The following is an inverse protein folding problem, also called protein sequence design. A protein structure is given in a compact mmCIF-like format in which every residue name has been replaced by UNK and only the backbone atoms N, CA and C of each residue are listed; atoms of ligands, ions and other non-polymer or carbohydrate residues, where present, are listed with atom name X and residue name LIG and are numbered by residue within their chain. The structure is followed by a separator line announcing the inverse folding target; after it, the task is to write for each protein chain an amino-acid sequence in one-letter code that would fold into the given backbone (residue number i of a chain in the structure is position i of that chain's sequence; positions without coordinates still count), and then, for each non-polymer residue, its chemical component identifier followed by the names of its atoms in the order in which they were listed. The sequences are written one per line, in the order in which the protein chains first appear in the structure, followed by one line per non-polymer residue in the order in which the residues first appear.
data_IF_428556918881
#
_entry.id   IF_428556918881
#
_cell.length_a   1.000
_cell.length_b   1.000
_cell.length_c   1.000
_cell.angle_alpha   90.00
_cell.angle_beta   90.00
_cell.angle_gamma   90.00
#
_symmetry.space_group_name_H-M   'P 1'
#
loop_
_entity.id
_entity.type
_entity.pdbx_description
1 polymer ?
#
# COMPACT_ATOMS: atom_id res chain seq x y z
N UNK A 1 4.45 -23.16 -40.44
CA UNK A 1 3.38 -23.10 -39.88
C UNK A 1 3.03 -22.39 -39.02
N UNK A 2 1.98 -21.45 -39.56
CA UNK A 2 1.19 -20.46 -38.39
C UNK A 2 0.05 -21.33 -38.22
N UNK A 3 -0.28 -21.67 -36.89
CA UNK A 3 -1.63 -22.29 -36.59
C UNK A 3 -2.26 -20.77 -36.52
N UNK A 4 -3.50 -20.64 -36.87
CA UNK A 4 -4.20 -19.92 -36.40
C UNK A 4 -5.36 -19.86 -35.29
N UNK A 5 -5.44 -19.56 -34.06
CA UNK A 5 -5.90 -19.84 -32.77
C UNK A 5 -7.14 -18.70 -33.61
N UNK A 6 -8.40 -19.35 -33.79
CA UNK A 6 -9.48 -18.96 -34.33
C UNK A 6 -10.40 -18.24 -32.99
N UNK A 7 -11.05 -17.39 -33.02
CA UNK A 7 -12.42 -16.36 -32.46
C UNK A 7 -13.09 -16.77 -31.63
N UNK A 8 -13.21 -18.63 -31.34
CA UNK A 8 -14.07 -19.17 -30.88
C UNK A 8 -13.81 -19.88 -29.28
N UNK A 9 -13.02 -19.11 -28.81
CA UNK A 9 -12.34 -20.09 -27.56
C UNK A 9 -13.43 -18.73 -26.64
N UNK A 10 -13.84 -17.48 -26.90
CA UNK A 10 -14.03 -16.56 -25.53
C UNK A 10 -15.55 -16.34 -25.19
N UNK A 11 -16.45 -17.33 -25.96
CA UNK A 11 -18.04 -17.20 -26.02
C UNK A 11 -18.63 -18.11 -25.01
N UNK A 12 -17.96 -18.48 -23.78
CA UNK A 12 -18.43 -19.19 -23.00
C UNK A 12 -17.60 -18.80 -21.49
N UNK A 13 -16.85 -17.94 -21.16
CA UNK A 13 -16.33 -17.06 -20.17
C UNK A 13 -17.67 -15.93 -19.47
N UNK A 14 -19.00 -16.53 -18.87
CA UNK A 14 -19.48 -15.35 -18.16
C UNK A 14 -18.81 -15.46 -16.67
N UNK A 15 -18.34 -14.13 -15.81
CA UNK A 15 -18.24 -14.60 -14.84
C UNK A 15 -19.38 -14.67 -14.11
N UNK A 16 -19.35 -15.85 -12.70
CA UNK A 16 -19.98 -16.37 -12.44
C UNK A 16 -21.11 -15.15 -11.22
N UNK A 17 -20.02 -14.11 -10.97
CA UNK A 17 -20.97 -12.94 -10.44
C UNK A 17 -21.90 -12.44 -10.76
N UNK A 18 -22.20 -12.89 -12.23
CA UNK A 18 -23.93 -12.45 -13.11
C UNK A 18 -24.69 -13.37 -13.20
N UNK A 19 -24.97 -14.08 -12.36
CA UNK A 19 -25.74 -15.45 -13.19
C UNK A 19 -26.37 -15.44 -11.84
N UNK A 20 -26.51 -14.56 -10.43
CA UNK A 20 -27.24 -14.52 -9.18
C UNK A 20 -28.49 -13.32 -9.48
N UNK A 21 -28.19 -12.34 -10.53
CA UNK A 21 -29.26 -10.70 -10.49
C UNK A 21 -30.25 -11.42 -12.12
N UNK A 22 -31.08 -12.15 -11.07
CA UNK A 22 -32.33 -12.00 -12.42
C UNK A 22 -32.93 -10.73 -12.01
N UNK A 23 -32.67 -9.77 -11.69
CA UNK A 23 -32.88 -8.32 -11.13
C UNK A 23 -32.43 -7.11 -11.92
N UNK A 24 -31.67 -7.94 -13.58
CA UNK A 24 -31.41 -6.93 -14.05
C UNK A 24 -32.67 -6.06 -15.63
N UNK A 25 -33.22 -5.66 -14.08
CA UNK A 25 -34.44 -4.16 -14.70
C UNK A 25 -33.56 -3.15 -14.38
N UNK A 26 -33.08 -2.39 -15.45
CA UNK A 26 -32.97 -1.01 -15.81
C UNK A 26 -32.12 -0.53 -14.89
N UNK A 27 -30.76 -0.35 -15.58
CA UNK A 27 -29.33 0.78 -14.73
C UNK A 27 -30.03 1.81 -14.09
N UNK A 28 -31.17 1.94 -12.92
CA UNK A 28 -31.66 3.10 -12.55
C UNK A 28 -32.34 2.88 -11.08
N UNK A 29 -32.06 1.76 -10.71
CA UNK A 29 -32.25 1.45 -9.16
C UNK A 29 -31.04 2.40 -8.69
N UNK A 30 -31.00 3.70 -8.31
CA UNK A 30 -30.83 4.76 -7.38
C UNK A 30 -31.00 3.86 -6.34
N UNK A 31 -29.84 3.49 -5.20
CA UNK A 31 -30.10 3.18 -3.81
C UNK A 31 -31.68 4.51 -3.25
N UNK A 32 -32.84 3.25 -3.55
CA UNK A 32 -34.02 4.25 -2.79
C UNK A 32 -33.71 4.17 -1.58
N UNK A 33 -32.49 4.97 -0.71
CA UNK A 33 -33.08 5.91 0.31
C UNK A 33 -34.24 6.05 0.81
N UNK A 34 -35.26 5.54 1.38
CA UNK A 34 -36.52 6.20 2.14
C UNK A 34 -36.08 7.21 2.65
N UNK A 35 -36.76 8.23 2.46
CA UNK A 35 -35.99 9.87 2.79
C UNK A 35 -37.03 10.08 4.04
N UNK A 36 -36.60 9.13 5.17
CA UNK A 36 -37.09 8.92 5.88
C UNK A 36 -36.40 10.38 7.49
N UNK A 37 -35.20 10.65 7.00
CA UNK A 37 -34.17 11.80 7.69
C UNK A 37 -34.54 12.41 7.22
N UNK A 38 -35.39 13.80 7.91
CA UNK A 38 -35.30 15.31 7.28
C UNK A 38 -34.14 15.94 8.11
N UNK A 39 -33.15 16.37 6.74
CA UNK A 39 -32.19 17.00 6.99
C UNK A 39 -31.92 17.84 8.34
N UNK A 40 -33.11 18.24 9.28
CA UNK A 40 -33.29 18.93 10.20
C UNK A 40 -32.56 17.97 11.48
N UNK A 41 -32.82 17.25 11.47
CA UNK A 41 -32.84 15.92 13.00
C UNK A 41 -30.77 15.58 12.37
N UNK A 42 -30.22 15.90 11.54
CA UNK A 42 -29.09 14.93 11.39
C UNK A 42 -28.14 15.74 12.59
N UNK A 43 -27.89 15.24 13.88
CA UNK A 43 -27.02 15.81 14.64
C UNK A 43 -25.82 14.82 14.75
N UNK A 44 -24.47 15.49 15.41
CA UNK A 44 -23.46 14.92 15.47
C UNK A 44 -22.09 15.25 14.50
N UNK A 45 -21.68 14.56 14.00
CA UNK A 45 -20.62 15.05 13.13
C UNK A 45 -20.89 14.40 11.70
N UNK A 46 -20.58 15.16 10.60
CA UNK A 46 -20.70 14.59 9.43
C UNK A 46 -19.36 14.39 8.72
N UNK A 47 -19.35 13.77 7.20
CA UNK A 47 -18.28 12.67 6.69
C UNK A 47 -17.20 13.72 6.55
N UNK A 48 -17.51 14.98 6.18
CA UNK A 48 -16.16 15.88 5.74
C UNK A 48 -15.67 16.50 7.54
N UNK A 49 -16.40 16.16 8.43
CA UNK A 49 -15.58 16.42 9.91
C UNK A 49 -14.60 15.52 10.36
N UNK A 50 -15.28 14.38 9.76
CA UNK A 50 -14.18 13.40 9.75
C UNK A 50 -12.40 13.44 8.99
N UNK A 51 -13.14 13.70 8.02
CA UNK A 51 -11.91 14.27 7.02
C UNK A 51 -10.77 15.78 7.84
N UNK A 52 -11.47 16.54 8.10
CA UNK A 52 -10.94 17.32 9.74
C UNK A 52 -9.17 16.52 10.11
N UNK A 53 -10.38 15.51 10.74
CA UNK A 53 -9.23 14.79 11.90
C UNK A 53 -8.24 13.89 11.29
N UNK A 54 -8.65 13.63 9.71
CA UNK A 54 -8.04 12.60 9.18
C UNK A 54 -6.52 13.10 8.39
N UNK A 55 -7.01 14.65 8.21
CA UNK A 55 -6.35 15.48 7.19
C UNK A 55 -4.95 15.86 8.75
N UNK A 56 -5.50 16.09 10.28
CA UNK A 56 -4.20 16.61 10.61
C UNK A 56 -2.85 15.98 11.02
N UNK A 57 -2.44 14.87 10.59
CA UNK A 57 -1.11 14.14 10.94
C UNK A 57 -0.70 14.68 9.55
N UNK A 58 -1.57 14.98 7.89
CA UNK A 58 -0.92 15.24 6.76
C UNK A 58 -0.52 16.22 6.70
N UNK A 59 -1.30 17.50 7.34
CA UNK A 59 -0.77 19.10 7.11
C UNK A 59 0.26 18.92 8.04
N UNK A 60 0.51 18.51 9.60
CA UNK A 60 1.43 18.60 10.16
C UNK A 60 2.75 17.82 8.83
N UNK A 61 3.00 16.89 8.61
CA UNK A 61 3.44 16.20 7.65
C UNK A 61 4.10 17.13 6.43
N UNK A 62 3.39 18.18 5.91
CA UNK A 62 3.43 19.00 4.59
C UNK A 62 3.82 20.35 5.38
N UNK A 63 3.79 20.63 6.79
CA UNK A 63 4.23 21.85 6.93
C UNK A 63 5.19 21.57 8.21
N UNK A 64 5.32 21.04 9.48
CA UNK A 64 6.44 21.47 10.42
C UNK A 64 6.97 20.01 10.30
N UNK A 65 6.47 18.98 10.23
CA UNK A 65 7.43 17.57 10.22
C UNK A 65 7.12 17.58 8.99
N UNK A 66 7.75 17.88 7.64
CA UNK A 66 7.82 17.75 6.53
C UNK A 66 8.88 16.65 6.22
N UNK A 67 8.81 16.03 5.83
CA UNK A 67 9.83 15.01 5.24
C UNK A 67 11.18 15.54 4.82
N UNK A 68 11.98 15.72 4.77
CA UNK A 68 13.49 16.18 4.26
C UNK A 68 13.70 15.82 2.70
N UNK A 69 13.04 14.68 2.58
CA UNK A 69 13.74 14.18 0.83
C UNK A 69 12.48 14.98 0.00
N UNK A 70 11.47 15.37 0.72
CA UNK A 70 10.32 16.60 0.00
C UNK A 70 11.19 18.33 0.10
N UNK A 71 12.29 18.57 0.48
CA UNK A 71 12.88 19.60 0.63
C UNK A 71 13.66 19.91 -0.63
N UNK A 72 13.63 20.77 -0.90
CA UNK A 72 14.58 21.29 -2.13
C UNK A 72 15.14 22.18 -0.98
N UNK A 73 16.69 21.83 -1.71
CA UNK A 73 17.30 22.43 -0.78
C UNK A 73 18.02 23.48 -1.89
N UNK A 74 17.60 24.78 -1.19
CA UNK A 74 17.73 25.80 -2.26
C UNK A 74 19.35 26.61 -2.16
N UNK A 75 19.86 26.14 -3.25
CA UNK A 75 21.23 26.82 -3.84
C UNK A 75 22.30 26.43 -3.32
N UNK A 76 22.52 24.85 -2.96
CA UNK A 76 23.72 24.32 -3.03
C UNK A 76 23.69 23.06 -4.03
N UNK A 77 25.47 22.62 -4.26
CA UNK A 77 25.91 21.68 -5.41
C UNK A 77 24.86 20.71 -4.83
N UNK A 78 23.69 20.05 -5.67
CA UNK A 78 23.05 18.96 -5.33
C UNK A 78 23.70 17.51 -5.31
N UNK A 79 23.98 16.78 -4.62
CA UNK A 79 24.25 15.43 -5.29
C UNK A 79 23.26 15.16 -6.19
N UNK A 80 23.50 14.24 -7.45
CA UNK A 80 23.09 13.41 -8.72
C UNK A 80 21.67 12.69 -7.38
N UNK A 81 22.39 12.03 -6.21
CA UNK A 81 21.52 11.17 -5.91
C UNK A 81 20.65 12.00 -4.56
N UNK A 82 20.67 12.97 -4.29
CA UNK A 82 19.43 13.73 -3.55
C UNK A 82 18.38 14.21 -4.56
N UNK A 83 19.02 14.04 -5.92
CA UNK A 83 17.44 14.13 -6.64
C UNK A 83 16.76 13.37 -6.89
N UNK A 84 17.65 12.30 -7.13
CA UNK A 84 17.05 10.67 -7.23
C UNK A 84 16.15 10.11 -6.33
N UNK A 85 16.44 10.35 -4.77
CA UNK A 85 15.63 10.17 -3.56
C UNK A 85 14.78 10.69 -3.53
N UNK A 86 15.06 12.58 -4.11
CA UNK A 86 13.54 13.29 -4.27
C UNK A 86 12.72 13.00 -5.54
N UNK A 87 13.06 12.58 -6.46
CA UNK A 87 12.16 12.05 -7.51
C UNK A 87 11.44 10.62 -7.08
N UNK A 88 12.25 9.58 -6.50
CA UNK A 88 11.91 8.71 -6.03
C UNK A 88 10.53 8.73 -5.02
N UNK A 89 10.82 9.61 -4.11
CA UNK A 89 9.65 10.19 -2.36
C UNK A 89 8.37 10.80 -3.68
N UNK A 90 8.01 11.73 -4.46
CA UNK A 90 7.60 11.89 -5.31
C UNK A 90 6.64 11.20 -6.07
N UNK A 91 7.83 10.33 -6.94
CA UNK A 91 6.95 9.05 -7.66
C UNK A 91 6.42 8.15 -7.41
N UNK A 92 6.96 7.77 -5.67
CA UNK A 92 6.33 7.11 -4.97
C UNK A 92 4.79 7.51 -4.25
N UNK A 93 4.60 9.04 -3.89
CA UNK A 93 3.32 9.48 -3.48
C UNK A 93 2.47 9.74 -4.78
N UNK A 94 3.20 10.21 -5.92
CA UNK A 94 2.36 10.03 -6.86
C UNK A 94 1.29 8.42 -7.34
N UNK A 95 2.45 7.48 -7.50
CA UNK A 95 2.00 6.10 -7.40
C UNK A 95 1.07 5.65 -6.61
N UNK A 96 1.10 5.53 -5.20
CA UNK A 96 0.23 5.93 -4.41
C UNK A 96 -0.99 6.21 -3.91
N UNK A 97 -1.05 7.40 -4.45
CA UNK A 97 -2.75 8.16 -4.87
C UNK A 97 -3.32 7.97 -6.36
N UNK A 98 -2.31 7.43 -7.37
CA UNK A 98 -3.01 6.99 -8.41
C UNK A 98 -3.89 5.43 -8.26
N UNK A 99 -2.97 4.55 -7.10
CA UNK A 99 -3.30 3.58 -6.88
C UNK A 99 -4.92 3.64 -5.76
N UNK A 100 -4.42 4.39 -4.91
CA UNK A 100 -5.82 4.96 -3.99
C UNK A 100 -6.81 4.76 -4.80
N UNK A 101 -6.81 6.07 -6.19
CA UNK A 101 -8.06 6.54 -7.00
C UNK A 101 -8.18 4.75 -7.68
N UNK A 102 -7.88 4.29 -8.18
CA UNK A 102 -8.33 2.93 -8.65
C UNK A 102 -8.97 2.07 -7.46
N UNK A 103 -8.44 2.03 -6.33
CA UNK A 103 -8.98 1.20 -5.46
C UNK A 103 -10.27 1.46 -5.24
N UNK A 104 -10.66 2.95 -4.96
CA UNK A 104 -11.90 3.32 -5.05
C UNK A 104 -12.79 3.04 -5.74
N UNK A 105 -12.21 2.76 -7.00
CA UNK A 105 -13.47 2.33 -8.20
C UNK A 105 -13.11 0.90 -8.03
N UNK A 106 -12.36 0.17 -7.69
CA UNK A 106 -12.88 -1.46 -8.15
C UNK A 106 -13.27 -2.10 -6.79
N UNK A 107 -12.26 -1.92 -5.87
CA UNK A 107 -12.64 -2.38 -4.51
C UNK A 107 -13.48 -2.51 -3.49
N UNK A 108 -13.23 -0.72 -3.43
CA UNK A 108 -14.63 -0.12 -2.37
C UNK A 108 -16.12 -0.46 -3.15
N UNK A 109 -16.42 0.11 -4.42
CA UNK A 109 -17.55 0.00 -4.95
C UNK A 109 -18.18 -1.19 -5.28
N UNK A 110 -17.04 -2.40 -5.10
CA UNK A 110 -17.52 -3.60 -4.95
C UNK A 110 -18.21 -4.37 -3.26
N UNK A 111 -17.39 -3.47 -2.50
CA UNK A 111 -17.89 -3.83 -1.02
C UNK A 111 -18.97 -3.55 -0.64
N UNK A 112 -19.28 -1.73 -1.55
CA UNK A 112 -20.69 -0.99 -1.38
C UNK A 112 -21.97 -1.65 -2.49
N UNK A 113 -21.55 -2.32 -3.27
CA UNK A 113 -22.37 -3.02 -4.02
C UNK A 113 -22.80 -4.30 -3.81
N UNK A 114 -21.93 -5.05 -2.39
CA UNK A 114 -22.42 -5.86 -1.80
C UNK A 114 -23.16 -5.62 -0.91
N UNK A 115 -22.80 -4.40 -0.32
CA UNK A 115 -23.85 -3.89 1.12
C UNK A 115 -22.76 -4.21 2.21
N UNK A 116 -22.00 -4.47 2.19
CA UNK A 116 -20.84 -4.66 3.14
C UNK A 116 -20.13 -3.64 4.36
N UNK A 117 -20.31 -2.02 3.71
CA UNK A 117 -20.26 -1.45 3.96
C UNK A 117 -21.49 -0.03 3.52
N UNK A 118 -22.11 0.68 4.23
CA UNK A 118 -22.69 1.29 4.18
C UNK A 118 -22.38 3.27 4.28
N UNK A 119 -23.68 3.70 3.45
CA UNK A 119 -22.93 5.62 3.75
C UNK A 119 -24.66 6.12 4.08
N UNK A 120 -24.17 6.95 5.65
CA UNK A 120 -25.30 7.51 5.59
C UNK A 120 -25.79 8.76 4.41
N UNK A 121 -26.49 8.98 4.01
CA UNK A 121 -27.01 9.67 3.01
C UNK A 121 -27.16 11.28 3.43
N UNK A 122 -27.36 11.20 5.00
CA UNK A 122 -28.08 12.49 5.16
C UNK A 122 -26.96 13.20 6.09
N UNK A 123 -25.68 12.58 5.96
CA UNK A 123 -24.29 13.04 6.53
C UNK A 123 -23.23 13.12 5.23
N UNK A 124 -23.13 12.86 4.11
CA UNK A 124 -23.10 12.99 3.00
C UNK A 124 -23.06 14.59 2.08
N UNK A 125 -22.42 14.63 1.86
CA UNK A 125 -22.61 16.45 0.68
C UNK A 125 -23.83 15.82 -0.45
N UNK A 126 -24.08 14.65 -0.92
CA UNK A 126 -25.35 14.67 -2.06
C UNK A 126 -23.94 15.11 -2.98
N UNK A 127 -22.77 15.42 -2.97
CA UNK A 127 -22.24 15.83 -4.25
C UNK A 127 -21.59 14.66 -5.03
N UNK A 128 -22.45 14.23 -6.04
CA UNK A 128 -22.39 13.25 -6.72
C UNK A 128 -21.70 11.83 -6.20
N UNK A 129 -22.24 10.71 -6.76
CA UNK A 129 -22.02 9.35 -6.67
C UNK A 129 -21.00 9.78 -7.42
N UNK A 130 -19.64 9.15 -7.16
CA UNK A 130 -18.38 8.68 -8.30
C UNK A 130 -18.87 7.17 -8.16
N UNK A 131 -19.70 6.45 -9.51
CA UNK A 131 -19.81 5.38 -8.96
C UNK A 131 -20.73 4.78 -8.26
N UNK A 132 -20.96 3.99 -6.93
CA UNK A 132 -21.36 3.59 -5.82
C UNK A 132 -20.76 4.24 -4.83
N UNK A 133 -20.23 5.24 -4.92
CA UNK A 133 -19.34 5.46 -3.29
C UNK A 133 -19.58 7.20 -3.41
N UNK A 134 -20.15 7.89 -2.47
CA UNK A 134 -19.72 8.98 -2.31
C UNK A 134 -18.38 10.04 -2.70
N UNK A 135 -18.47 10.99 -2.85
CA UNK A 135 -17.57 11.73 -2.94
C UNK A 135 -16.48 11.68 -1.97
N UNK A 136 -17.07 12.06 -0.93
CA UNK A 136 -16.57 11.90 0.78
C UNK A 136 -15.46 10.51 0.50
N UNK A 137 -16.08 9.47 0.22
CA UNK A 137 -15.46 8.03 0.59
C UNK A 137 -14.19 7.94 -0.15
N UNK A 138 -14.37 8.71 -1.73
CA UNK A 138 -12.79 8.76 -2.88
C UNK A 138 -12.03 9.33 -2.08
N UNK A 139 -11.86 10.59 -1.57
CA UNK A 139 -11.35 11.40 -0.55
C UNK A 139 -10.90 11.38 0.34
N UNK A 140 -11.59 10.31 1.57
CA UNK A 140 -11.13 9.59 2.39
C UNK A 140 -10.02 8.43 2.07
N UNK A 141 -10.25 8.07 1.10
CA UNK A 141 -9.33 6.79 0.18
C UNK A 141 -7.64 8.07 0.35
N UNK A 142 -7.72 9.07 -0.43
CA UNK A 142 -6.99 9.99 -0.86
C UNK A 142 -6.40 10.06 0.13
N UNK A 143 -6.64 10.70 1.24
CA UNK A 143 -6.22 11.24 2.91
C UNK A 143 -5.59 10.10 3.53
N UNK A 144 -5.97 8.67 3.59
CA UNK A 144 -5.74 7.64 4.07
C UNK A 144 -4.17 7.19 3.59
N UNK A 145 -4.10 7.39 2.65
CA UNK A 145 -2.56 6.79 1.66
C UNK A 145 -1.72 7.79 1.68
N UNK A 146 -2.19 9.03 1.69
CA UNK A 146 -1.18 10.30 1.95
C UNK A 146 -0.68 10.70 3.01
N UNK A 147 -1.43 10.24 3.99
CA UNK A 147 -0.55 9.90 5.58
C UNK A 147 0.20 9.50 5.53
N UNK A 148 0.05 8.00 5.48
CA UNK A 148 0.11 6.93 5.74
C UNK A 148 2.01 7.30 4.22
N UNK A 149 1.76 7.46 3.12
CA UNK A 149 2.96 7.39 2.43
C UNK A 149 3.62 8.90 3.17
N UNK A 150 3.39 9.91 3.46
CA UNK A 150 4.17 11.12 4.18
C UNK A 150 4.75 10.61 5.22
N UNK A 151 3.92 9.77 6.10
CA UNK A 151 4.45 9.03 7.43
C UNK A 151 5.70 8.10 7.13
N UNK A 152 5.56 6.73 6.37
CA UNK A 152 6.32 6.41 6.20
C UNK A 152 7.98 7.03 5.31
N UNK A 153 7.82 8.55 4.88
CA UNK A 153 9.34 8.78 3.97
C UNK A 153 9.62 9.46 5.12
N UNK A 154 8.64 9.92 6.16
CA UNK A 154 9.13 10.58 7.57
C UNK A 154 9.98 9.49 8.58
N UNK A 155 9.63 8.61 8.54
CA UNK A 155 10.46 7.34 9.42
C UNK A 155 11.20 6.99 8.89
N UNK A 156 11.64 6.91 7.44
CA UNK A 156 13.06 6.79 6.41
C UNK A 156 13.82 7.88 6.74
N UNK A 157 13.47 8.70 7.62
CA UNK A 157 14.54 9.53 7.96
C UNK A 157 15.51 9.49 9.22
N UNK A 158 14.73 8.30 9.72
CA UNK A 158 15.44 7.58 11.07
C UNK A 158 16.72 6.74 10.98
N UNK A 159 17.42 7.32 11.40
CA UNK A 159 18.81 6.09 10.73
C UNK A 159 18.88 5.30 11.77
N UNK A 160 18.41 3.80 11.52
CA UNK A 160 17.96 2.73 12.77
C UNK A 160 18.22 1.39 11.66
N UNK A 161 19.71 1.61 10.77
CA UNK A 161 20.39 0.35 9.70
C UNK A 161 21.59 0.42 10.94
N UNK A 162 20.88 -0.99 12.25
CA UNK A 162 22.33 -1.59 12.66
C UNK A 162 22.56 -2.35 11.14
N UNK A 163 23.82 -1.70 10.28
CA UNK A 163 24.81 -1.87 9.36
C UNK A 163 25.20 -3.52 9.27
N UNK A 164 24.81 -4.31 10.45
CA UNK A 164 25.54 -5.35 10.71
C UNK A 164 24.75 -6.84 10.32
N UNK A 165 23.72 -6.13 10.34
CA UNK A 165 22.92 -7.58 10.26
C UNK A 165 22.24 -7.70 9.12
N UNK A 166 23.03 -7.90 7.72
CA UNK A 166 22.43 -7.85 6.55
C UNK A 166 21.43 -9.54 6.52
N UNK A 167 20.63 -9.36 6.42
CA UNK A 167 19.53 -10.98 6.85
C UNK A 167 20.22 -11.88 5.96
N UNK A 168 20.53 -12.94 6.44
CA UNK A 168 20.66 -14.21 5.14
C UNK A 168 19.25 -14.36 4.28
N UNK A 169 19.87 -14.82 3.07
CA UNK A 169 18.65 -14.95 2.22
C UNK A 169 17.63 -15.62 2.58
N UNK A 170 16.44 -15.41 2.77
CA UNK A 170 15.26 -16.53 3.29
C UNK A 170 15.27 -17.68 2.15
N UNK A 171 15.57 -18.99 3.12
CA UNK A 171 15.56 -20.12 2.57
C UNK A 171 14.43 -20.49 1.64
N UNK A 172 14.76 -20.73 0.15
CA UNK A 172 14.16 -21.01 -0.73
C UNK A 172 12.19 -22.11 0.05
N UNK A 173 12.14 -22.98 0.38
CA UNK A 173 10.91 -23.16 0.93
C UNK A 173 10.20 -22.36 1.98
N UNK A 174 10.98 -21.45 2.55
CA UNK A 174 9.58 -20.49 3.14
C UNK A 174 9.50 -19.83 2.55
N UNK A 175 10.53 -19.34 1.26
CA UNK A 175 9.76 -17.77 0.21
C UNK A 175 8.83 -19.33 0.06
N UNK A 176 9.18 -20.53 -0.60
CA UNK A 176 7.48 -20.98 -1.94
C UNK A 176 6.33 -21.25 -0.46
N UNK A 177 6.89 -21.51 0.88
CA UNK A 177 5.64 -21.57 1.48
C UNK A 177 5.26 -20.03 1.87
N UNK A 178 5.39 -19.18 2.08
CA UNK A 178 5.01 -17.84 1.98
C UNK A 178 4.08 -16.91 0.24
N UNK A 179 5.00 -17.67 -0.40
CA UNK A 179 4.34 -17.48 -1.82
C UNK A 179 2.40 -18.34 -1.58
N UNK A 180 2.69 -19.44 -1.78
CA UNK A 180 1.39 -20.80 -1.35
C UNK A 180 0.58 -19.93 -0.17
N UNK A 181 0.97 -19.65 0.72
CA UNK A 181 -0.10 -19.25 1.63
C UNK A 181 -0.58 -18.17 1.41
N UNK A 182 -0.31 -16.86 0.21
CA UNK A 182 -0.63 -15.44 -0.28
C UNK A 182 -1.15 -16.02 -1.74
N UNK A 183 -1.02 -16.55 -1.66
CA UNK A 183 -2.20 -17.13 -3.02
C UNK A 183 -3.22 -17.67 -2.35
N UNK A 184 -2.88 -19.14 -1.70
CA UNK A 184 -3.55 -19.74 -0.98
C UNK A 184 -5.16 -18.39 -0.18
N UNK A 185 -5.07 -17.93 0.59
CA UNK A 185 -5.47 -16.19 0.84
C UNK A 185 -6.30 -16.00 0.24
N UNK A 186 -5.68 -15.33 -0.99
CA UNK A 186 -6.52 -14.70 -2.14
C UNK A 186 -7.41 -15.33 -2.85
N UNK A 187 -7.27 -16.61 -3.23
CA UNK A 187 -7.72 -17.49 -3.43
C UNK A 187 -9.33 -18.02 -2.93
N UNK A 188 -9.12 -18.05 -1.28
CA UNK A 188 -10.01 -18.07 -0.22
C UNK A 188 -10.72 -17.20 0.02
N UNK A 189 -10.00 -15.77 0.22
CA UNK A 189 -11.02 -15.02 -0.22
C UNK A 189 -11.86 -14.42 -1.39
N UNK A 190 -11.33 -14.92 -2.37
CA UNK A 190 -12.51 -14.92 -3.68
C UNK A 190 -13.31 -15.84 -3.73
N UNK A 191 -13.26 -17.13 -2.71
CA UNK A 191 -14.37 -18.28 -2.67
C UNK A 191 -15.26 -17.63 -1.48
N UNK A 192 -14.69 -16.92 -0.38
CA UNK A 192 -15.43 -16.75 0.75
C UNK A 192 -16.48 -15.38 -0.29
N UNK A 193 -16.03 -14.23 -1.17
CA UNK A 193 -17.14 -13.52 -1.93
C UNK A 193 -18.21 -14.38 -2.85
N UNK A 194 -17.60 -15.26 -2.92
CA UNK A 194 -18.99 -16.42 -3.99
C UNK A 194 -19.97 -17.07 -3.19
N UNK A 195 -19.49 -17.38 -1.60
CA UNK A 195 -19.86 -18.50 -0.81
C UNK A 195 -21.41 -17.49 -0.31
N UNK A 196 -22.36 -18.67 0.27
CA UNK A 196 -23.43 -18.20 0.84
C UNK A 196 -23.28 -17.94 2.70
N UNK A 197 -21.81 -18.12 2.51
CA UNK A 197 -21.22 -17.51 4.35
C UNK A 197 -20.95 -15.52 3.91
N UNK A 198 -22.26 -15.23 4.33
CA UNK A 198 -22.12 -13.75 4.58
C UNK A 198 -21.01 -12.96 5.07
N UNK A 199 -21.09 -13.67 6.85
CA UNK A 199 -20.04 -13.50 7.29
C UNK A 199 -18.30 -13.68 7.47
N UNK A 200 -18.31 -13.76 6.16
CA UNK A 200 -16.96 -14.19 5.34
C UNK A 200 -16.83 -12.49 4.33
N UNK A 201 -17.44 -12.52 4.11
CA UNK A 201 -17.74 -11.20 2.78
C UNK A 201 -16.75 -10.15 3.15
N UNK A 202 -16.51 -9.79 4.05
CA UNK A 202 -15.48 -8.45 4.49
C UNK A 202 -13.95 -8.80 4.54
N UNK A 203 -14.10 -10.04 5.77
CA UNK A 203 -12.27 -10.53 5.37
C UNK A 203 -12.33 -11.07 3.94
N UNK A 204 -12.88 -11.90 3.48
CA UNK A 204 -12.95 -12.11 1.68
C UNK A 204 -12.43 -11.19 1.16
N UNK A 205 -13.04 -10.02 1.03
CA UNK A 205 -12.68 -8.78 0.41
C UNK A 205 -11.17 -8.13 0.08
N UNK A 206 -11.13 -8.09 1.64
CA UNK A 206 -10.04 -7.64 1.94
C UNK A 206 -8.77 -9.01 1.50
N UNK A 207 -9.09 -9.66 1.71
CA UNK A 207 -8.00 -11.41 1.23
C UNK A 207 -7.59 -10.97 -0.23
N UNK A 208 -8.77 -11.03 -1.11
CA UNK A 208 -9.36 -11.24 -2.37
C UNK A 208 -8.17 -10.26 -3.01
N UNK A 209 -8.28 -9.07 -2.42
CA UNK A 209 -7.79 -7.69 -2.88
C UNK A 209 -6.24 -7.75 -2.64
N UNK A 210 -6.34 -7.46 -1.52
CA UNK A 210 -5.05 -7.78 -0.99
C UNK A 210 -3.45 -8.72 -0.68
N UNK A 211 -4.24 -10.06 -0.89
CA UNK A 211 -2.97 -11.21 -1.20
C UNK A 211 -2.35 -11.14 -2.37
N UNK A 212 -2.37 -10.58 -3.55
CA UNK A 212 -2.23 -10.21 -4.60
C UNK A 212 -0.85 -9.14 -4.23
N UNK A 213 -1.26 -7.84 -3.97
CA UNK A 213 -0.35 -6.64 -3.59
C UNK A 213 0.56 -6.86 -2.61
N UNK A 214 0.34 -8.32 -1.90
CA UNK A 214 1.36 -8.51 -0.63
C UNK A 214 2.46 -9.54 -1.34
N UNK A 215 1.92 -10.76 -2.46
CA UNK A 215 3.02 -11.24 -3.19
C UNK A 215 3.90 -10.91 -3.86
N UNK A 216 3.29 -9.61 -4.58
CA UNK A 216 4.20 -8.31 -5.20
C UNK A 216 5.05 -8.41 -4.32
N UNK A 217 4.86 -7.23 -3.14
CA UNK A 217 5.03 -7.07 -2.23
C UNK A 217 6.51 -8.02 -1.50
N UNK A 218 6.44 -8.70 -1.13
CA UNK A 218 6.92 -10.39 -0.65
C UNK A 218 8.24 -10.74 -1.14
N UNK A 219 7.61 -10.63 -2.78
CA UNK A 219 8.50 -11.43 -3.73
C UNK A 219 10.21 -10.47 -3.89
N UNK A 220 9.66 -9.23 -4.03
CA UNK A 220 10.41 -8.01 -4.69
C UNK A 220 11.46 -7.03 -3.01
N UNK A 221 10.50 -7.03 -1.89
CA UNK A 221 11.25 -6.24 -0.81
C UNK A 221 10.84 -7.47 0.46
N UNK A 222 10.82 -8.45 0.34
CA UNK A 222 10.97 -9.30 1.66
C UNK A 222 12.21 -9.06 2.35
N UNK A 223 13.77 -9.27 1.65
CA UNK A 223 14.96 -8.76 2.30
C UNK A 223 15.01 -7.38 3.01
N UNK A 224 14.51 -6.63 2.48
CA UNK A 224 14.45 -4.94 2.92
C UNK A 224 13.79 -4.87 3.95
N UNK A 225 12.28 -5.44 3.85
CA UNK A 225 11.41 -5.48 5.30
C UNK A 225 12.13 -6.36 6.64
N UNK A 226 12.84 -7.45 6.31
CA UNK A 226 12.99 -8.06 7.21
C UNK A 226 14.44 -7.30 8.12
N UNK A 227 15.51 -6.91 7.18
CA UNK A 227 16.54 -5.79 7.80
C UNK A 227 15.52 -4.82 8.44
N UNK A 228 14.74 -3.91 8.38
CA UNK A 228 13.97 -2.96 8.45
C UNK A 228 13.06 -3.00 9.16
N UNK A 229 12.85 -4.51 9.95
CA UNK A 229 11.17 -4.49 11.07
C UNK A 229 10.81 -3.74 11.59
N UNK A 230 11.53 -2.95 12.40
CA UNK A 230 11.53 -1.96 13.13
C UNK A 230 10.57 -0.50 12.60
N UNK A 231 11.53 -0.09 11.59
CA UNK A 231 11.25 1.25 10.60
C UNK A 231 9.62 0.55 10.22
N UNK A 232 10.15 -0.47 9.64
CA UNK A 232 8.41 -1.05 8.88
C UNK A 232 7.27 -0.87 10.15
N UNK A 233 7.70 -1.46 11.02
CA UNK A 233 6.46 -1.51 12.34
C UNK A 233 6.26 0.07 12.31
N UNK A 234 7.02 0.96 12.82
CA UNK A 234 6.73 2.22 12.91
C UNK A 234 6.42 3.52 11.92
N UNK A 235 6.85 2.79 10.43
CA UNK A 235 6.06 3.44 9.40
C UNK A 235 4.46 2.87 9.26
N UNK A 236 4.31 1.60 9.54
CA UNK A 236 2.83 1.10 9.55
C UNK A 236 1.85 1.21 10.56
N UNK A 237 2.25 0.89 12.50
CA UNK A 237 1.30 1.05 12.71
C UNK A 237 0.80 2.12 13.65
N UNK A 238 1.53 3.12 13.64
CA UNK A 238 0.77 4.88 13.68
C UNK A 238 -0.14 4.90 12.63
N UNK A 239 -0.11 5.59 11.54
CA UNK A 239 -1.15 5.87 10.46
C UNK A 239 -2.49 4.99 10.37
N UNK A 240 -2.14 3.18 10.63
CA UNK A 240 -3.17 2.70 10.57
C UNK A 240 -4.18 2.62 11.97
N UNK A 241 -3.58 2.95 13.17
CA UNK A 241 -3.94 3.03 14.15
C UNK A 241 -5.20 4.33 14.15
N UNK A 242 -4.44 4.93 13.16
CA UNK A 242 -4.95 6.75 13.91
C UNK A 242 -6.31 6.68 12.69
N UNK A 243 -6.36 5.73 11.55
CA UNK A 243 -7.63 5.52 10.83
C UNK A 243 -8.33 4.59 11.61
N UNK A 244 -8.01 3.74 11.92
CA UNK A 244 -9.17 2.95 12.83
C UNK A 244 -9.70 3.64 13.67
N UNK A 245 -9.29 4.12 14.47
CA UNK A 245 -9.85 5.53 15.42
C UNK A 245 -10.45 6.38 14.82
N UNK A 246 -10.43 7.05 13.71
CA UNK A 246 -11.00 8.11 12.94
C UNK A 246 -12.36 6.96 12.67
N UNK A 247 -12.25 5.68 11.89
CA UNK A 247 -13.19 4.90 11.53
C UNK A 247 -14.51 4.65 12.47
N UNK A 248 -13.66 4.38 13.75
CA UNK A 248 -14.57 3.73 14.80
C UNK A 248 -15.55 5.02 15.38
N UNK A 249 -14.73 6.16 15.01
CA UNK A 249 -15.29 7.34 15.81
C UNK A 249 -16.53 7.80 14.35
N UNK A 250 -16.50 7.56 13.20
CA UNK A 250 -17.28 7.55 12.33
C UNK A 250 -18.59 6.55 12.28
N UNK A 251 -18.17 5.49 12.90
CA UNK A 251 -19.12 4.28 13.05
C UNK A 251 -20.67 4.98 13.95
N UNK A 252 -19.42 5.26 15.08
CA UNK A 252 -20.07 5.93 16.73
C UNK A 252 -21.19 7.01 16.17
N UNK A 253 -20.70 8.25 15.29
CA UNK A 253 -21.60 8.91 14.42
C UNK A 253 -22.46 8.45 13.85
N UNK A 254 -22.84 7.33 13.40
CA UNK A 254 -23.43 6.94 12.25
C UNK A 254 -23.34 7.16 10.68
N UNK A 255 -21.89 7.92 10.38
CA UNK A 255 -21.82 8.69 9.31
C UNK A 255 -21.67 7.27 8.29
N UNK A 256 -20.97 6.35 8.68
CA UNK A 256 -21.26 5.09 7.64
C UNK A 256 -21.20 3.79 8.47
N UNK A 257 -21.72 2.50 8.05
CA UNK A 257 -22.08 1.85 9.33
C UNK A 257 -22.00 0.08 8.28
N UNK A 258 -21.14 -1.26 9.01
CA UNK A 258 -21.19 -2.07 8.50
C UNK A 258 -21.84 -2.98 8.44
N UNK A 259 -23.24 -3.37 7.99
CA UNK A 259 -24.48 -4.49 8.38
C UNK A 259 -23.58 -5.67 9.01
N UNK A 260 -23.85 -6.24 10.48
CA UNK A 260 -23.25 -7.51 11.27
C UNK A 260 -23.21 -8.89 10.07
N UNK A 261 -24.57 -8.89 9.56
CA UNK A 261 -23.90 -10.04 8.55
C UNK A 261 -22.89 -9.93 7.84
N UNK A 262 -22.16 -8.86 7.19
CA UNK A 262 -20.84 -9.27 6.73
C UNK A 262 -19.72 -9.06 7.09
N UNK A 263 -19.52 -9.56 8.54
CA UNK A 263 -18.37 -9.61 9.44
C UNK A 263 -18.57 -10.95 10.46
N UNK A 264 -17.44 -10.69 10.88
CA UNK A 264 -16.96 -12.30 11.54
C UNK A 264 -17.83 -12.39 13.10
N UNK A 265 -17.96 -11.23 13.65
CA UNK A 265 -18.55 -11.13 14.83
C UNK A 265 -17.92 -10.61 15.88
N UNK A 266 -16.33 -10.77 15.77
CA UNK A 266 -15.18 -10.69 15.99
C UNK A 266 -15.26 -8.82 17.00
N UNK A 267 -15.00 -8.42 17.86
CA UNK A 267 -15.05 -7.45 18.44
C UNK A 267 -14.65 -7.38 19.65
N UNK A 268 -13.73 -6.08 19.83
CA UNK A 268 -12.91 -6.04 20.93
C UNK A 268 -13.68 -4.42 21.84
N UNK A 269 -13.26 -4.17 23.21
CA UNK A 269 -13.68 -2.80 23.68
C UNK A 269 -15.64 -2.38 23.58
N UNK A 270 -16.21 -3.66 24.09
CA UNK A 270 -17.48 -3.89 23.99
C UNK A 270 -17.83 -3.60 23.00
N UNK A 271 -17.73 -4.05 21.86
CA UNK A 271 -17.75 -3.57 20.60
C UNK A 271 -17.60 -2.92 19.44
N UNK A 272 -16.71 -1.86 20.26
CA UNK A 272 -16.22 -0.88 19.70
C UNK A 272 -15.34 -1.01 18.25
N UNK A 273 -14.39 -1.33 18.47
CA UNK A 273 -13.58 -2.43 17.20
C UNK A 273 -13.85 -3.34 16.79
N UNK A 274 -14.05 -3.75 15.44
CA UNK A 274 -14.71 -4.68 14.91
C UNK A 274 -13.47 -5.46 14.36
N UNK A 275 -13.06 -6.06 14.68
CA UNK A 275 -11.55 -6.86 13.85
C UNK A 275 -12.01 -6.86 12.16
N UNK A 276 -12.82 -7.34 11.59
CA UNK A 276 -12.75 -6.90 10.38
C UNK A 276 -12.61 -5.60 9.91
N UNK A 277 -13.13 -4.69 10.72
CA UNK A 277 -13.15 -3.34 9.94
C UNK A 277 -11.66 -2.30 10.19
N UNK A 278 -11.01 -3.15 11.49
CA UNK A 278 -9.81 -2.84 11.90
C UNK A 278 -8.72 -3.24 10.70
N UNK A 279 -8.93 -4.65 10.05
CA UNK A 279 -7.98 -5.28 9.37
C UNK A 279 -7.79 -4.29 7.30
N UNK A 280 -9.19 -4.09 7.24
CA UNK A 280 -8.84 -3.32 6.21
C UNK A 280 -8.19 -1.92 6.32
N UNK A 281 -8.03 -1.81 7.13
CA UNK A 281 -7.20 -0.09 7.51
C UNK A 281 -5.53 -0.54 8.03
N UNK A 282 -5.86 -1.48 8.15
CA UNK A 282 -4.37 -1.64 9.00
C UNK A 282 -3.45 -2.60 7.72
N UNK A 283 -4.44 -3.14 7.12
CA UNK A 283 -3.84 -4.05 5.56
C UNK A 283 -3.74 -3.15 4.98
N UNK A 284 -4.15 -1.90 4.51
CA UNK A 284 -4.18 -1.15 3.31
C UNK A 284 -2.86 -0.09 3.68
N UNK A 285 -2.61 0.35 5.39
CA UNK A 285 -1.61 1.28 5.55
C UNK A 285 -0.42 -0.18 5.36
N UNK A 286 -0.23 -1.34 5.75
CA UNK A 286 0.79 -2.19 5.62
C UNK A 286 1.14 -2.37 4.06
N UNK A 287 0.17 -1.64 3.05
CA UNK A 287 0.31 -2.05 1.58
C UNK A 287 1.32 -0.78 1.45
N UNK A 288 0.73 0.21 1.66
CA UNK A 288 1.29 1.07 1.25
C UNK A 288 2.93 1.60 2.36
N UNK A 289 2.56 0.95 3.49
CA UNK A 289 4.33 1.41 4.18
C UNK A 289 5.24 0.23 3.26
N UNK A 290 5.01 -0.81 2.85
CA UNK A 290 5.64 -1.91 2.47
C UNK A 290 6.21 -1.63 1.29
N UNK A 291 5.20 -1.15 0.38
CA UNK A 291 5.68 -0.18 -1.13
C UNK A 291 6.57 0.93 -1.45
N UNK A 292 6.25 1.75 -0.41
CA UNK A 292 7.66 2.70 0.33
C UNK A 292 8.62 2.33 0.49
N UNK A 293 8.84 1.55 1.59
CA UNK A 293 10.32 0.80 1.90
C UNK A 293 11.05 0.19 0.77
N UNK A 294 10.10 -0.81 -0.29
CA UNK A 294 10.64 -1.26 -1.18
C UNK A 294 11.61 0.06 -2.15
N UNK A 295 10.72 1.20 -2.21
CA UNK A 295 11.14 1.90 -3.31
C UNK A 295 12.39 2.88 -2.32
N UNK A 296 12.35 2.97 -1.42
CA UNK A 296 13.48 3.77 -1.12
C UNK A 296 14.78 2.81 -1.04
N UNK A 297 14.63 1.25 -0.73
CA UNK A 297 15.63 0.34 -0.84
C UNK A 297 16.35 0.30 -1.77
N UNK A 298 15.31 0.65 -3.00
CA UNK A 298 15.69 0.58 -4.39
C UNK A 298 16.84 1.32 -4.60
N UNK A 299 16.28 2.84 -3.99
CA UNK A 299 17.28 3.74 -4.33
C UNK A 299 18.43 3.62 -3.36
N UNK A 300 18.60 2.99 -2.27
CA UNK A 300 20.07 2.89 -1.46
C UNK A 300 20.81 1.95 -2.22
N UNK A 301 20.44 0.65 -3.38
CA UNK A 301 20.99 -0.25 -4.06
C UNK A 301 21.29 0.65 -5.01
N UNK A 302 20.78 1.31 -5.54
CA UNK A 302 21.46 2.60 -6.81
C UNK A 302 22.46 3.28 -6.30
N UNK A 303 22.15 3.58 -5.55
CA UNK A 303 24.03 4.61 -4.43
C UNK A 303 24.74 3.30 -4.32
N UNK A 304 24.57 2.48 -3.90
CA UNK A 304 25.71 1.52 -3.13
C UNK A 304 26.08 1.26 -4.58
N UNK A 305 25.73 1.31 -5.63
CA UNK A 305 26.35 0.52 -6.85
C UNK A 305 27.25 1.62 -7.74
N UNK A 306 26.36 2.60 -7.61
CA UNK A 306 27.16 3.94 -8.20
C UNK A 306 28.16 4.45 -7.90
N UNK A 307 28.60 4.16 -6.26
CA UNK A 307 29.95 4.58 -5.40
C UNK A 307 30.60 3.31 -5.62
N UNK A 308 30.46 2.11 -5.63
CA UNK A 308 31.51 0.97 -6.07
C UNK A 308 31.99 1.00 -7.36
N UNK A 309 31.21 1.66 -8.13
CA UNK A 309 31.54 1.67 -9.68
C UNK A 309 32.80 2.91 -9.78
N UNK A 310 32.32 3.64 -9.44
CA UNK A 310 33.46 5.02 -8.85
C UNK A 310 35.08 4.79 -8.65
N UNK A 311 34.57 3.90 -7.26
CA UNK A 311 36.20 3.50 -6.51
C UNK A 311 36.59 2.67 -7.28
N UNK A 312 36.16 1.54 -8.42
CA UNK A 312 36.99 1.08 -8.86
C UNK A 312 37.84 1.32 -9.80
N UNK A 313 37.61 2.61 -10.99
CA UNK A 313 38.82 2.61 -10.97
C UNK A 313 40.34 3.50 -10.80
N UNK A 314 39.64 3.99 -9.82
CA UNK A 314 40.87 4.56 -9.02
C UNK A 314 41.91 3.12 -8.35
N UNK A 315 41.54 2.18 -7.97
CA UNK A 315 42.45 1.47 -7.33
C UNK A 315 43.20 0.79 -8.68
N UNK A 316 42.24 0.46 -10.03
CA UNK A 316 43.08 0.04 -10.74
C UNK A 316 44.26 0.85 -11.15
N UNK A 317 43.88 2.16 -11.56
CA UNK A 317 45.18 3.14 -11.65
C UNK A 317 45.72 3.47 -10.57
N UNK A 318 45.69 3.16 -9.13
CA UNK A 318 47.18 2.99 -8.40
C UNK A 318 47.71 1.84 -8.35
N UNK A 319 47.13 0.93 -9.08
CA UNK A 319 48.43 -1.06 -8.91
C UNK A 319 49.38 -0.94 -10.28
N UNK A 320 49.73 0.29 -11.10
CA UNK A 320 50.58 0.27 -12.15
C UNK A 320 52.15 -0.39 -11.98
N UNK A 321 52.56 -0.17 -10.52
CA UNK A 321 54.21 -0.04 -10.69
C UNK A 321 54.51 -1.34 -9.52
N UNK A 322 53.54 -2.13 -9.06
CA UNK A 322 53.96 -3.57 -8.63
C UNK A 322 54.62 -4.56 -9.54
N UNK A 323 54.17 -5.16 -10.81
CA UNK A 323 54.40 -5.75 -11.75
C UNK A 323 55.90 -5.52 -12.50
N UNK A 324 55.86 -3.81 -12.46
CA UNK A 324 57.05 -4.37 -13.28
C UNK A 324 58.64 -3.85 -11.76
N UNK A 325 58.52 -3.69 -10.67
CA UNK A 325 59.23 -4.23 -10.07
C UNK A 325 59.98 -5.05 -9.90
N UNK A 326 58.96 -6.39 -9.83
CA UNK A 326 59.09 -8.01 -9.60
C UNK A 326 60.08 -7.97 -11.05
N UNK A 327 59.67 -7.77 -12.28
CA UNK A 327 60.36 -8.16 -13.62
C UNK A 327 61.91 -7.52 -14.18
N UNK A 328 62.21 -6.57 -13.38
CA UNK A 328 63.25 -5.74 -13.02
C UNK A 328 64.22 -6.34 -12.00
N UNK A 329 63.60 -7.11 -10.68
CA UNK A 329 64.39 -8.31 -9.98
C UNK A 329 65.02 -9.23 -10.84
N UNK A 330 63.87 -9.79 -11.71
CA UNK A 330 63.76 -11.49 -11.94
C UNK A 330 64.92 -10.94 -13.13
N UNK A 331 64.96 -9.79 -13.46
CA UNK A 331 66.38 -10.07 -15.25
C UNK A 331 67.44 -9.91 -14.60
N UNK A 332 67.91 -8.91 -13.20
CA UNK A 332 69.08 -8.80 -12.60
C UNK A 332 69.51 -10.05 -11.96
N UNK A 333 68.58 -10.76 -11.68
CA UNK A 333 69.05 -11.96 -10.73
C UNK A 333 69.56 -13.10 -12.16
N UNK A 334 68.91 -13.14 -13.38
CA UNK A 334 69.43 -13.69 -14.19
C UNK A 334 70.76 -13.46 -14.93
N UNK A 335 71.19 -12.42 -14.93
CA UNK A 335 72.92 -12.30 -15.05
C UNK A 335 73.47 -11.81 -14.61
N UNK A 336 73.96 -12.71 -13.67
CA UNK A 336 74.88 -13.24 -12.07
C UNK A 336 75.64 -14.18 -12.42
N UNK A 337 76.45 -14.29 -13.81
CA UNK A 337 77.44 -15.20 -13.91
C UNK A 337 78.63 -14.39 -14.48
#
# INVERSE_FOLDING_TARGET
MRAAIGPAMLRGWRPPLLAHSSRVGTAATMLHFDPVVSAADVTGLKYWDLHGFLLLPTLWLLTVGKPQMLLSDGAGRRDPYDDLRQTAAYSFIAFILAISVAQAFIWDSVGAEIGIWEFNPAKCTGLGDLSLLPVEEVAWLFHHVMKAALWQLKVAELDWTTADDAPSALPKSLRDAGNLLLVALGASGVYALQSDADALKCVGLVAAFFAPVFLIVFNLGRRYLRSHWRLFLIGWLPPGLWTVAIDCLGQTQDVWFFPPRYLTGIATFDGWLKLDIASVYMVSTLAVTATGAIILAACEELKANAESKQLTPQTAALTPNAAAGDAAAALHAASGE
#
